data_IF_895111461844
#
_entry.id   IF_895111461844
#
_cell.length_a   1.000
_cell.length_b   1.000
_cell.length_c   1.000
_cell.angle_alpha   90.00
_cell.angle_beta   90.00
_cell.angle_gamma   90.00
#
_symmetry.space_group_name_H-M   'P 1'
#
loop_
_entity.id
_entity.type
_entity.pdbx_description
1 polymer ?
#
# COMPACT_ATOMS: atom_id res chain seq x y z
N UNK A 1 1.59 9.81 -2.29
CA UNK A 1 1.37 8.58 -3.02
C UNK A 1 0.20 7.61 -2.50
N UNK A 2 0.26 6.74 -3.11
CA UNK A 2 -1.51 6.21 -4.03
C UNK A 2 -2.02 5.58 -2.59
N UNK A 3 -2.65 6.22 -2.01
CA UNK A 3 -3.69 5.53 -0.48
C UNK A 3 -4.82 4.99 -1.09
N UNK A 4 -5.32 5.05 -2.30
CA UNK A 4 -6.20 3.73 -2.94
C UNK A 4 -5.44 2.81 -3.37
N UNK A 5 -4.35 2.43 -3.75
CA UNK A 5 -3.83 1.01 -3.80
C UNK A 5 -4.20 0.19 -2.72
N UNK A 6 -3.47 0.69 -1.37
CA UNK A 6 -3.88 -0.29 -0.07
C UNK A 6 -5.31 -0.56 0.10
N UNK A 7 -6.24 0.51 -0.45
CA UNK A 7 -7.60 0.33 0.24
C UNK A 7 -8.16 -0.54 -0.57
N UNK A 8 -7.87 -0.53 -2.03
CA UNK A 8 -8.11 -0.87 -3.24
C UNK A 8 -7.57 -3.20 -2.54
N UNK A 9 -6.48 -3.08 -2.54
CA UNK A 9 -5.83 -4.16 -1.68
C UNK A 9 -6.99 -4.87 -0.91
N UNK A 10 -6.94 -4.25 0.21
CA UNK A 10 -7.66 -4.55 1.47
C UNK A 10 -9.27 -5.30 1.19
N UNK A 11 -9.90 -4.12 0.05
CA UNK A 11 -11.26 -4.23 0.11
C UNK A 11 -11.52 -5.39 -0.80
N UNK A 12 -10.46 -5.85 -1.30
CA UNK A 12 -10.24 -7.31 -2.83
C UNK A 12 -10.29 -8.72 -1.40
N UNK A 13 -9.05 -8.24 -0.91
CA UNK A 13 -8.84 -9.36 0.51
C UNK A 13 -10.52 -9.66 1.11
N UNK A 14 -10.73 -8.74 2.08
CA UNK A 14 -11.80 -8.89 2.46
C UNK A 14 -13.29 -9.09 1.67
N UNK A 15 -13.20 -8.72 0.41
CA UNK A 15 -14.63 -9.58 -0.80
C UNK A 15 -14.50 -10.47 -0.74
N UNK A 16 -12.99 -11.12 -1.15
CA UNK A 16 -12.54 -12.33 -1.99
C UNK A 16 -11.97 -13.45 -0.90
N UNK A 17 -11.66 -13.02 0.06
CA UNK A 17 -10.78 -13.67 1.50
C UNK A 17 -9.39 -14.57 0.36
N UNK A 18 -8.97 -13.83 -0.90
CA UNK A 18 -7.34 -14.05 -1.07
C UNK A 18 -6.72 -13.69 -0.43
N UNK A 19 -5.38 -13.90 -0.77
CA UNK A 19 -3.96 -13.95 -0.13
C UNK A 19 -3.66 -12.52 -0.58
N UNK A 20 -2.39 -11.80 0.20
CA UNK A 20 -1.94 -10.58 -0.57
C UNK A 20 -1.51 -10.54 -2.00
N UNK A 21 -0.80 -11.81 -2.33
CA UNK A 21 0.03 -12.03 -3.86
C UNK A 21 -0.91 -11.83 -5.21
N UNK A 22 -2.63 -12.87 -4.52
CA UNK A 22 -3.49 -12.94 -5.19
C UNK A 22 -4.35 -11.61 -5.55
N UNK A 23 -4.53 -10.57 -4.20
CA UNK A 23 -4.73 -9.40 -4.72
C UNK A 23 -4.14 -8.43 -5.27
N UNK A 24 -2.89 -8.53 -5.22
CA UNK A 24 -1.87 -7.82 -6.13
C UNK A 24 -1.48 -8.06 -7.39
N UNK A 25 -1.67 -9.45 -7.72
CA UNK A 25 -2.08 -9.81 -9.31
C UNK A 25 -3.14 -9.60 -10.04
N UNK A 26 -4.16 -9.96 -8.97
CA UNK A 26 -5.82 -9.67 -9.40
C UNK A 26 -5.66 -7.77 -9.59
N UNK A 27 -5.03 -6.83 -9.02
CA UNK A 27 -4.71 -5.61 -9.04
C UNK A 27 -4.08 -5.28 -10.48
N UNK A 28 -2.98 -6.15 -10.77
CA UNK A 28 -2.07 -5.68 -12.18
C UNK A 28 -2.84 -6.29 -13.14
N UNK A 29 -3.62 -7.20 -12.89
CA UNK A 29 -4.67 -7.32 -14.18
C UNK A 29 -5.53 -6.68 -14.53
N UNK A 30 -6.40 -6.16 -13.54
CA UNK A 30 -7.33 -4.91 -13.70
C UNK A 30 -6.78 -3.52 -14.33
N UNK A 31 -5.31 -3.14 -13.19
CA UNK A 31 -4.93 -2.11 -14.16
C UNK A 31 -4.01 -2.28 -15.43
N UNK A 32 -4.35 -3.34 -16.15
CA UNK A 32 -3.23 -3.43 -17.34
C UNK A 32 -1.64 -3.28 -17.15
N UNK A 33 -1.33 -3.24 -15.80
CA UNK A 33 0.26 -3.22 -15.83
C UNK A 33 0.99 -4.54 -15.01
N UNK A 34 1.91 -4.73 -15.36
CA UNK A 34 2.88 -6.08 -14.92
C UNK A 34 2.38 -5.98 -13.19
N UNK A 35 2.74 -7.27 -13.18
CA UNK A 35 2.80 -7.34 -11.21
C UNK A 35 3.63 -6.86 -10.80
N UNK A 36 4.94 -6.63 -11.00
CA UNK A 36 5.88 -5.90 -10.47
C UNK A 36 5.84 -4.33 -10.15
N UNK A 37 4.92 -3.76 -10.82
CA UNK A 37 4.19 -2.46 -11.02
C UNK A 37 3.17 -2.19 -9.83
N UNK A 38 2.56 -3.54 -9.71
CA UNK A 38 1.85 -3.63 -8.78
C UNK A 38 2.24 -3.36 -7.45
N UNK A 39 3.11 -4.80 -7.42
CA UNK A 39 4.24 -5.15 -6.13
C UNK A 39 4.70 -3.26 -5.50
N UNK A 40 5.62 -2.82 -6.68
CA UNK A 40 5.98 -1.28 -6.12
C UNK A 40 5.22 -0.28 -5.82
N UNK A 41 3.71 -0.29 -5.81
CA UNK A 41 2.69 0.24 -5.60
C UNK A 41 2.59 -0.14 -3.93
N UNK A 42 2.50 -1.37 -4.05
CA UNK A 42 2.21 -1.81 -2.53
C UNK A 42 3.55 -1.47 -1.39
N UNK A 43 4.93 -1.77 -2.33
CA UNK A 43 6.08 -1.12 -1.03
C UNK A 43 6.05 0.42 -1.56
N UNK A 44 5.87 0.97 -2.25
CA UNK A 44 5.84 2.62 -1.74
C UNK A 44 4.68 2.84 -0.73
N UNK A 45 3.71 2.50 -0.63
CA UNK A 45 2.76 2.75 0.76
C UNK A 45 3.29 2.16 2.01
N UNK A 46 3.98 0.98 2.14
CA UNK A 46 4.84 0.74 3.31
C UNK A 46 5.82 1.77 3.65
N UNK A 47 6.80 2.01 3.08
CA UNK A 47 7.34 3.29 2.94
C UNK A 47 6.82 4.46 3.11
N UNK A 48 5.54 5.29 2.74
CA UNK A 48 5.11 6.22 3.11
C UNK A 48 4.61 5.77 4.47
N UNK A 49 3.86 5.12 4.66
CA UNK A 49 3.67 5.00 6.47
C UNK A 49 4.58 5.24 7.69
N UNK A 50 5.48 4.45 6.78
CA UNK A 50 6.74 4.08 7.52
C UNK A 50 7.44 5.98 7.96
N UNK A 51 7.63 6.39 6.71
CA UNK A 51 7.92 7.98 6.47
C UNK A 51 6.98 8.82 7.78
N UNK A 52 5.79 8.83 7.74
CA UNK A 52 4.79 9.53 8.16
C UNK A 52 4.95 9.14 9.70
N UNK A 53 5.19 8.18 10.57
CA UNK A 53 5.46 7.80 11.84
C UNK A 53 6.70 7.99 11.87
N UNK A 54 7.83 8.50 11.11
CA UNK A 54 8.78 8.67 11.89
C UNK A 54 8.97 10.43 11.87
N UNK A 55 8.32 11.22 10.68
CA UNK A 55 8.23 12.56 10.88
C UNK A 55 7.49 13.15 11.87
N UNK A 56 6.14 12.33 12.13
CA UNK A 56 5.52 12.53 13.58
C UNK A 56 6.31 12.38 14.59
N UNK A 57 6.86 11.35 15.12
CA UNK A 57 8.00 11.24 16.05
C UNK A 57 9.04 12.35 16.37
N UNK A 58 9.45 12.50 15.19
CA UNK A 58 10.13 13.97 15.12
C UNK A 58 9.88 15.48 15.23
N UNK A 59 8.38 15.89 15.13
CA UNK A 59 7.70 16.81 15.48
C UNK A 59 7.29 16.70 16.51
N UNK A 60 7.10 15.83 17.45
CA UNK A 60 6.93 15.48 18.65
C UNK A 60 8.31 15.92 19.46
N UNK A 61 9.43 15.70 19.45
CA UNK A 61 10.39 16.06 19.99
C UNK A 61 10.89 17.37 19.68
N UNK A 62 10.09 18.29 18.74
CA UNK A 62 10.91 19.49 18.19
C UNK A 62 9.78 19.87 19.09
N UNK A 63 8.62 19.86 19.47
CA UNK A 63 7.78 20.61 20.44
C UNK A 63 8.02 20.26 22.00
N UNK A 64 8.89 19.95 22.30
CA UNK A 64 9.57 19.77 23.37
C UNK A 64 10.85 20.48 23.95
#
# INVERSE_FOLDING_TARGET
>A
MNKYVTQLLEAVRKKTGCDTSDAVRWLAEQAGVSERTAWYWKQQEKLRTATEKNLGRIAEKLKR
#
